data_IF_691870203378
#
_entry.id   IF_691870203378
#
_cell.length_a   1.000
_cell.length_b   1.000
_cell.length_c   1.000
_cell.angle_alpha   90.00
_cell.angle_beta   90.00
_cell.angle_gamma   90.00
#
_symmetry.space_group_name_H-M   'P 1'
#
loop_
_entity.id
_entity.type
_entity.pdbx_description
1 polymer ?
#
# COMPACT_ATOMS: atom_id res chain seq x y z
N UNK A 1 -16.51 -15.32 -3.03
CA UNK A 1 -16.32 -15.76 -4.89
C UNK A 1 -16.91 -16.64 -5.65
N UNK A 2 -17.74 -16.93 -6.67
CA UNK A 2 -17.91 -18.31 -7.40
C UNK A 2 -16.76 -19.63 -7.59
N UNK A 3 -17.10 -20.46 -7.44
CA UNK A 3 -16.00 -21.45 -7.96
C UNK A 3 -15.70 -21.01 -9.35
N UNK A 4 -14.16 -21.52 -9.60
CA UNK A 4 -13.02 -21.22 -10.72
C UNK A 4 -12.85 -19.74 -10.96
N UNK A 5 -13.66 -18.67 -9.97
CA UNK A 5 -13.55 -17.29 -10.21
C UNK A 5 -12.07 -16.59 -9.52
N UNK A 6 -11.91 -15.29 -10.26
CA UNK A 6 -10.14 -15.22 -9.73
C UNK A 6 -10.57 -13.54 -8.79
N UNK A 7 -9.34 -13.50 -7.98
CA UNK A 7 -9.20 -12.73 -7.29
C UNK A 7 -7.65 -12.21 -7.28
N UNK A 8 -7.83 -10.93 -7.60
CA UNK A 8 -6.81 -10.08 -8.14
C UNK A 8 -6.38 -9.00 -7.25
N UNK A 9 -4.73 -8.56 -6.77
CA UNK A 9 -4.55 -7.72 -5.93
C UNK A 9 -3.09 -7.81 -6.03
N UNK A 10 -2.65 -6.08 -5.57
CA UNK A 10 -1.42 -5.98 -5.79
C UNK A 10 -0.76 -5.72 -4.04
N UNK A 11 -0.18 -6.19 -3.63
CA UNK A 11 1.10 -5.66 -2.44
C UNK A 11 2.08 -5.06 -2.43
N UNK A 12 2.51 -4.31 -1.64
CA UNK A 12 3.97 -3.99 -1.59
C UNK A 12 5.15 -4.88 -1.38
N UNK A 13 5.99 -4.60 -1.94
CA UNK A 13 7.00 -5.69 -1.60
C UNK A 13 7.72 -5.07 -0.70
N UNK A 14 8.63 -5.66 -0.10
CA UNK A 14 9.88 -5.62 1.05
C UNK A 14 9.97 -4.31 0.57
N UNK A 15 10.94 -4.28 -0.45
CA UNK A 15 12.10 -3.24 -1.30
C UNK A 15 10.96 -1.41 -1.20
N UNK A 16 9.25 -2.44 -1.47
CA UNK A 16 8.33 -1.02 -1.66
C UNK A 16 8.03 -0.19 -0.25
N UNK A 17 8.55 -0.95 0.57
CA UNK A 17 8.40 -0.56 2.06
C UNK A 17 9.11 0.10 2.95
N UNK A 18 10.87 -0.47 2.64
CA UNK A 18 11.75 0.11 3.20
C UNK A 18 12.31 1.07 2.12
N UNK A 19 12.31 1.14 0.84
CA UNK A 19 13.50 2.16 0.14
C UNK A 19 12.04 2.89 -0.68
N UNK A 20 10.91 2.72 -0.71
CA UNK A 20 10.45 3.84 -1.80
C UNK A 20 9.38 4.24 -0.65
N UNK A 21 8.44 3.50 0.46
CA UNK A 21 7.52 4.47 0.93
C UNK A 21 8.10 5.01 2.31
N UNK A 22 9.10 4.90 2.66
CA UNK A 22 9.47 5.40 4.17
C UNK A 22 10.21 6.48 3.84
N UNK A 23 10.19 7.56 5.15
CA UNK A 23 10.68 8.79 5.02
C UNK A 23 9.67 10.28 5.28
N UNK A 24 9.77 11.24 5.50
CA UNK A 24 9.11 12.14 4.98
C UNK A 24 8.39 12.81 3.45
N UNK A 25 7.27 12.93 3.39
CA UNK A 25 7.23 13.52 2.25
C UNK A 25 6.27 14.85 2.33
N UNK A 26 6.71 15.87 2.04
CA UNK A 26 5.94 17.51 2.50
C UNK A 26 5.73 17.99 0.81
N UNK A 27 4.60 18.10 1.16
CA UNK A 27 3.60 19.33 -0.54
C UNK A 27 2.93 20.43 0.53
N UNK A 28 3.89 21.32 -0.10
CA UNK A 28 3.73 22.93 0.26
C UNK A 28 3.06 23.28 -0.87
N UNK A 29 1.79 23.78 -1.35
CA UNK A 29 1.12 24.70 -2.47
C UNK A 29 0.76 25.78 -2.00
N UNK A 30 -0.05 26.68 -2.95
CA UNK A 30 -1.09 27.80 -2.86
C UNK A 30 -2.39 27.84 -1.82
N UNK A 31 -2.97 26.34 -1.98
CA UNK A 31 -3.96 26.00 -1.12
C UNK A 31 -3.90 24.96 -0.22
N UNK A 32 -2.90 23.98 -0.52
CA UNK A 32 -2.79 22.98 1.07
C UNK A 32 -0.69 22.80 1.43
N UNK A 33 -1.52 22.46 2.65
CA UNK A 33 0.15 22.12 3.36
C UNK A 33 -0.15 20.53 4.08
N UNK A 34 0.87 19.39 3.18
CA UNK A 34 0.25 17.88 3.20
C UNK A 34 1.54 17.71 3.84
N UNK A 35 1.83 17.05 5.39
CA UNK A 35 2.77 16.13 5.52
C UNK A 35 2.59 14.62 5.30
N UNK A 36 3.43 13.84 5.12
CA UNK A 36 3.44 12.57 5.13
C UNK A 36 4.69 12.29 6.19
N UNK A 37 4.19 11.35 7.18
CA UNK A 37 5.56 10.76 8.12
C UNK A 37 5.52 9.36 8.26
N UNK A 38 6.49 8.63 7.64
CA UNK A 38 6.22 7.37 7.43
C UNK A 38 7.71 6.89 7.74
N UNK A 39 7.39 5.13 8.27
CA UNK A 39 8.14 4.18 9.18
C UNK A 39 8.05 2.82 8.56
N UNK A 40 8.75 1.77 8.53
CA UNK A 40 8.88 0.63 8.56
C UNK A 40 9.42 -0.03 9.29
N UNK A 41 8.88 -0.64 10.56
CA UNK A 41 9.58 -1.25 11.67
C UNK A 41 9.29 -2.70 11.88
N UNK A 42 10.06 -3.47 12.29
CA UNK A 42 9.24 -5.46 12.50
C UNK A 42 8.24 -5.97 11.79
N UNK A 43 8.34 -5.35 10.34
CA UNK A 43 7.27 -6.00 9.22
C UNK A 43 5.99 -5.25 9.20
N UNK A 44 5.84 -3.89 9.51
CA UNK A 44 4.44 -3.05 10.07
C UNK A 44 5.21 -1.48 9.18
N UNK A 45 4.23 -1.54 8.01
CA UNK A 45 4.79 0.20 7.67
C UNK A 45 3.58 0.83 8.49
N UNK A 46 3.98 2.03 8.96
CA UNK A 46 3.21 3.26 9.65
C UNK A 46 3.55 4.21 9.14
N UNK A 47 2.55 5.27 8.37
CA UNK A 47 1.94 6.88 7.63
C UNK A 47 0.91 7.56 8.49
N UNK A 48 2.01 8.76 8.77
CA UNK A 48 0.79 10.19 9.53
C UNK A 48 1.05 11.13 8.68
N UNK A 49 -0.76 11.22 8.24
CA UNK A 49 -0.46 12.10 7.42
C UNK A 49 -1.54 13.56 8.37
N UNK A 50 -0.68 14.49 8.08
CA UNK A 50 -1.13 15.79 8.20
C UNK A 50 -1.70 16.80 7.29
N UNK A 51 -2.61 17.08 6.71
CA UNK A 51 -2.82 17.73 5.93
C UNK A 51 -3.69 19.32 6.78
N UNK A 52 -3.62 20.66 5.71
CA UNK A 52 -3.93 21.47 5.97
C UNK A 52 -4.45 21.81 4.97
N UNK A 53 -5.69 22.67 4.80
CA UNK A 53 -6.34 23.38 3.59
C UNK A 53 -6.69 24.67 3.53
N UNK A 54 -6.38 25.41 3.14
CA UNK A 54 -7.29 26.67 2.95
C UNK A 54 -8.72 26.71 3.08
N UNK A 55 -9.46 27.77 3.96
CA UNK A 55 -10.71 27.58 3.79
C UNK A 55 -11.06 29.04 3.21
N UNK A 56 -12.36 29.52 3.38
CA UNK A 56 -13.17 30.49 2.93
C UNK A 56 -12.71 32.02 3.46
N UNK A 57 -12.32 31.41 5.01
CA UNK A 57 -12.07 32.88 5.85
C UNK A 57 -10.56 33.20 6.09
N UNK A 58 -9.78 32.56 4.69
CA UNK A 58 -8.16 32.95 4.69
C UNK A 58 -7.58 32.08 6.13
N UNK A 59 -8.15 31.39 6.31
CA UNK A 59 -7.52 30.35 7.79
C UNK A 59 -7.47 28.83 7.38
N UNK A 60 -6.88 28.08 7.88
CA UNK A 60 -6.40 26.40 7.58
C UNK A 60 -7.59 25.46 8.02
N UNK A 61 -8.17 24.57 7.60
CA UNK A 61 -8.73 23.58 8.48
C UNK A 61 -7.64 22.16 8.27
N UNK A 62 -7.18 21.74 9.74
CA UNK A 62 -6.48 20.95 9.40
C UNK A 62 -7.13 19.27 9.77
N UNK A 63 -6.73 18.56 8.37
CA UNK A 63 -7.34 16.45 8.92
C UNK A 63 -6.08 16.05 8.80
N UNK A 64 -6.25 14.49 10.13
CA UNK A 64 -5.04 13.98 10.30
C UNK A 64 -5.57 12.66 10.05
N UNK A 65 -4.87 11.74 9.12
CA UNK A 65 -4.74 10.03 8.83
C UNK A 65 -3.46 9.32 9.29
N UNK A 66 -4.15 8.12 9.43
CA UNK A 66 -3.15 6.91 9.49
C UNK A 66 -3.08 5.88 9.07
N UNK A 67 -2.06 5.47 8.08
CA UNK A 67 -2.26 3.87 7.04
C UNK A 67 -1.64 2.84 8.36
N UNK A 68 -1.92 2.07 8.21
CA UNK A 68 -1.14 0.81 8.39
C UNK A 68 -1.15 -0.10 7.87
N UNK A 69 0.00 -0.88 7.38
CA UNK A 69 0.16 -2.09 6.05
C UNK A 69 1.25 -3.09 7.08
N UNK A 70 0.62 -4.02 6.90
CA UNK A 70 1.87 -5.09 7.22
C UNK A 70 2.37 -6.26 6.16
N UNK A 71 3.55 -6.08 6.11
CA UNK A 71 4.34 -6.68 5.53
C UNK A 71 3.93 -8.52 5.11
N UNK A 72 4.05 -9.13 4.34
CA UNK A 72 3.13 -10.46 4.32
C UNK A 72 4.04 -10.77 3.00
N UNK A 73 4.59 -12.29 3.07
CA UNK A 73 5.57 -12.88 1.70
C UNK A 73 3.93 -13.46 1.16
N UNK A 74 4.52 -13.88 -0.48
CA UNK A 74 3.40 -14.44 -0.41
C UNK A 74 3.40 -16.05 -0.56
N UNK A 75 4.11 -16.28 -0.50
CA UNK A 75 4.00 -17.98 0.64
C UNK A 75 2.70 -18.07 1.68
N UNK A 76 2.90 -16.95 2.84
CA UNK A 76 1.97 -16.80 3.66
C UNK A 76 0.61 -16.18 3.06
N UNK A 77 0.76 -16.14 2.14
CA UNK A 77 -0.78 -15.33 1.57
C UNK A 77 -1.21 -16.36 0.77
N UNK A 78 -0.48 -16.87 -0.07
CA UNK A 78 -0.93 -18.09 -0.74
C UNK A 78 -1.61 -19.64 0.65
N UNK A 79 -0.47 -19.45 1.69
CA UNK A 79 -1.17 -20.95 2.71
C UNK A 79 -2.66 -20.15 3.12
N UNK A 80 -2.93 -18.82 3.31
CA UNK A 80 -4.21 -18.23 4.19
C UNK A 80 -5.43 -18.16 3.10
N UNK A 81 -4.85 -18.20 2.08
CA UNK A 81 -6.09 -17.97 0.93
C UNK A 81 -6.84 -19.08 0.45
N UNK A 82 -6.99 -20.45 1.10
CA UNK A 82 -7.66 -21.69 1.18
C UNK A 82 -9.25 -21.51 0.62
N UNK A 83 -9.86 -21.96 -0.19
CA UNK A 83 -9.54 -22.64 -1.30
C UNK A 83 -9.48 -22.07 -2.76
N UNK A 84 -8.15 -21.63 -2.71
CA UNK A 84 -7.54 -20.56 -4.04
C UNK A 84 -6.30 -20.76 -4.09
N UNK A 85 -5.83 -21.12 -5.32
CA UNK A 85 -4.63 -21.37 -5.45
C UNK A 85 -3.92 -19.96 -6.23
N UNK A 86 -2.95 -19.48 -6.04
CA UNK A 86 -1.81 -18.78 -6.89
C UNK A 86 -1.81 -19.17 -8.14
N UNK A 87 -2.13 -18.13 -9.09
CA UNK A 87 -2.29 -18.69 -10.85
C UNK A 87 -1.15 -17.91 -11.08
N UNK A 88 -1.10 -16.63 -10.77
CA UNK A 88 0.07 -16.15 -11.45
C UNK A 88 0.63 -14.95 -10.55
N UNK A 89 1.50 -14.56 -11.01
CA UNK A 89 2.18 -13.19 -9.95
C UNK A 89 3.34 -12.56 -11.16
N UNK A 90 3.02 -11.18 -10.81
CA UNK A 90 3.99 -10.46 -11.78
C UNK A 90 4.54 -9.34 -11.05
N UNK A 91 6.10 -8.80 -11.39
CA UNK A 91 6.69 -7.90 -10.46
C UNK A 91 6.24 -6.45 -11.37
N UNK A 92 5.77 -5.33 -10.32
CA UNK A 92 5.55 -3.82 -10.86
C UNK A 92 6.32 -3.06 -10.24
N UNK A 93 7.44 -2.31 -11.39
CA UNK A 93 7.54 -1.15 -10.85
C UNK A 93 6.92 0.37 -11.36
N UNK A 94 6.48 1.00 -10.47
CA UNK A 94 6.33 1.96 -10.31
C UNK A 94 6.88 3.28 -9.86
N UNK A 95 8.02 3.29 -8.94
CA UNK A 95 8.62 4.16 -8.54
C UNK A 95 10.00 3.88 -8.20
N UNK A 96 10.73 2.39 -8.59
CA UNK A 96 12.03 2.99 -8.47
C UNK A 96 12.68 1.42 -9.90
N UNK A 97 13.52 1.29 -9.38
CA UNK A 97 14.07 0.32 -10.42
C UNK A 97 14.26 -0.90 -10.22
N UNK A 98 13.70 -1.35 -8.73
CA UNK A 98 13.45 -2.40 -8.38
C UNK A 98 11.96 -2.82 -8.12
N UNK A 99 11.50 -3.91 -8.06
CA UNK A 99 9.66 -3.68 -8.09
C UNK A 99 9.36 -3.27 -6.61
N UNK A 100 8.67 -2.08 -6.67
CA UNK A 100 7.90 -1.60 -5.14
C UNK A 100 6.59 -2.43 -5.14
N UNK A 101 5.92 -3.40 -6.22
CA UNK A 101 4.86 -4.11 -6.05
C UNK A 101 5.09 -5.35 -6.83
N UNK A 102 4.26 -6.10 -6.55
CA UNK A 102 3.46 -7.38 -6.88
C UNK A 102 2.35 -7.49 -6.93
N UNK A 103 1.70 -8.30 -8.41
CA UNK A 103 0.46 -8.08 -8.70
C UNK A 103 0.07 -9.53 -8.81
N UNK A 104 -0.72 -9.90 -8.18
CA UNK A 104 -0.82 -11.79 -7.95
C UNK A 104 -2.48 -11.65 -8.30
N UNK A 105 -2.84 -13.20 -8.92
CA UNK A 105 -4.34 -13.65 -9.21
C UNK A 105 -4.62 -14.67 -8.54
N UNK A 106 -5.28 -14.88 -7.67
CA UNK A 106 -5.66 -16.59 -7.33
C UNK A 106 -6.88 -16.46 -8.01
N UNK A 107 -6.87 -18.25 -8.08
CA UNK A 107 -8.16 -18.87 -8.74
C UNK A 107 -9.12 -19.53 -7.59
N UNK A 108 -10.45 -19.75 -7.39
CA UNK A 108 -10.63 -20.35 -6.53
C UNK A 108 -10.84 -22.05 -6.71
N UNK A 109 -11.05 -22.76 -6.43
CA UNK A 109 -11.24 -24.55 -6.93
C UNK A 109 -12.74 -24.40 -7.13
N UNK A 110 -12.50 -24.93 -8.32
CA UNK A 110 -14.08 -26.01 -8.75
C UNK A 110 -14.11 -26.86 -8.08
N UNK A 111 -15.26 -26.29 -7.21
CA UNK A 111 -15.86 -27.73 -6.70
C UNK A 111 -16.57 -28.79 -6.92
#
# INVERSE_FOLDING_TARGET
MKPGGYFLCDINTRYGFEEVAVGSFIVDDDDRFLTIDSEFDEGVYHSAFTLFEKNADACFDKSTGVIMQFYHTIEELAASLDPMDLTEQSNVTLYAEEADKQFLVFRKHAG
#
